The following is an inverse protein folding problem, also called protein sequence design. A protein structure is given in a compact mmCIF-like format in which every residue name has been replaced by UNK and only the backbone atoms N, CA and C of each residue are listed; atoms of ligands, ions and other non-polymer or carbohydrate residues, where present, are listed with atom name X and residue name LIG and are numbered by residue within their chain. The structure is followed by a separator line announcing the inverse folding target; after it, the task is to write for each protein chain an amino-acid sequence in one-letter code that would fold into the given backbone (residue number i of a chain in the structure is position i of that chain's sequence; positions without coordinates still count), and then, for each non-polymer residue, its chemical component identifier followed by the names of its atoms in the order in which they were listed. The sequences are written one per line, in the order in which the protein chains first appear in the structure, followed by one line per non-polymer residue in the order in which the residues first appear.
data_IF_893272525361
#
_entry.id   IF_893272525361
#
_cell.length_a   1.000
_cell.length_b   1.000
_cell.length_c   1.000
_cell.angle_alpha   90.00
_cell.angle_beta   90.00
_cell.angle_gamma   90.00
#
_symmetry.space_group_name_H-M   'P 1'
#
loop_
_entity.id
_entity.type
_entity.pdbx_description
1 polymer ?
#
# COMPACT_ATOMS: atom_id res chain seq x y z
N UNK A 1 -19.21 24.83 9.43
CA UNK A 1 -20.01 24.51 7.96
C UNK A 1 -20.86 23.22 7.92
N UNK A 2 -22.03 22.89 8.15
CA UNK A 2 -22.84 21.85 8.51
C UNK A 2 -22.88 21.02 6.93
N UNK A 3 -22.19 20.20 6.85
CA UNK A 3 -22.02 18.93 6.24
C UNK A 3 -23.59 18.61 6.00
N UNK A 4 -24.08 18.88 4.71
CA UNK A 4 -25.21 18.10 5.13
C UNK A 4 -25.19 16.11 4.25
N UNK A 5 -24.90 15.49 5.11
CA UNK A 5 -25.04 14.23 5.11
C UNK A 5 -26.86 14.80 4.71
N UNK A 6 -27.71 14.11 3.72
CA UNK A 6 -28.80 13.29 3.82
C UNK A 6 -28.65 12.74 2.61
N UNK A 7 -28.21 11.87 2.44
CA UNK A 7 -28.89 10.10 1.96
C UNK A 7 -27.50 9.47 1.45
N UNK A 8 -27.13 8.22 1.52
CA UNK A 8 -26.35 8.04 0.40
C UNK A 8 -27.19 6.78 -0.03
N UNK A 9 -27.26 7.31 -2.06
CA UNK A 9 -28.92 7.43 -2.68
C UNK A 9 -27.62 6.85 -3.70
N UNK A 10 -28.73 6.62 -4.75
CA UNK A 10 -28.27 6.05 -6.67
C UNK A 10 -27.26 6.74 -6.89
N UNK A 11 -26.64 7.96 -6.19
CA UNK A 11 -25.32 8.97 -6.67
C UNK A 11 -24.35 8.66 -5.68
N UNK A 12 -24.05 7.86 -5.36
CA UNK A 12 -22.75 7.12 -5.04
C UNK A 12 -22.01 6.80 -6.13
N UNK A 13 -21.39 7.60 -6.84
CA UNK A 13 -20.18 7.62 -7.96
C UNK A 13 -18.77 6.79 -7.23
N UNK A 14 -18.69 5.55 -8.37
CA UNK A 14 -17.60 5.46 -7.94
C UNK A 14 -15.97 6.62 -7.64
N UNK A 15 -15.15 6.30 -6.81
CA UNK A 15 -14.30 7.10 -5.92
C UNK A 15 -13.13 7.99 -7.40
N UNK A 16 -13.41 7.55 -8.80
CA UNK A 16 -12.79 8.50 -9.57
C UNK A 16 -13.54 8.87 -10.67
N UNK A 17 -15.36 8.79 -10.65
CA UNK A 17 -16.16 8.97 -11.50
C UNK A 17 -16.87 10.51 -11.38
N UNK A 18 -16.67 11.36 -10.70
CA UNK A 18 -16.64 12.52 -10.51
C UNK A 18 -16.27 13.31 -11.91
N UNK A 19 -17.58 13.80 -12.75
CA UNK A 19 -17.64 13.96 -13.86
C UNK A 19 -16.23 15.64 -14.59
N UNK A 20 -15.61 15.60 -15.27
CA UNK A 20 -15.62 16.45 -16.37
C UNK A 20 -14.92 18.03 -15.58
N UNK A 21 -14.64 18.01 -14.69
CA UNK A 21 -14.01 19.12 -13.81
C UNK A 21 -12.46 18.03 -13.82
N UNK A 22 -11.24 19.41 -14.72
CA UNK A 22 -10.17 18.49 -14.25
C UNK A 22 -9.54 19.02 -12.83
N UNK A 23 -10.14 18.57 -11.67
CA UNK A 23 -9.87 18.13 -10.60
C UNK A 23 -8.80 17.22 -10.57
N UNK A 24 -7.84 17.88 -10.07
CA UNK A 24 -6.12 17.20 -9.98
C UNK A 24 -5.68 16.43 -8.82
N UNK A 25 -6.72 15.88 -8.74
CA UNK A 25 -7.08 15.05 -7.08
C UNK A 25 -5.87 14.00 -6.97
N UNK A 26 -4.86 14.19 -6.19
CA UNK A 26 -3.57 13.30 -6.00
C UNK A 26 -4.14 12.06 -4.84
N UNK A 27 -4.96 12.02 -4.71
CA UNK A 27 -5.87 10.61 -3.74
C UNK A 27 -6.83 10.74 -4.08
N UNK A 28 -7.42 9.60 -3.03
CA UNK A 28 -8.92 9.38 -3.12
C UNK A 28 -9.85 10.00 -2.47
N UNK A 29 -10.86 10.54 -2.63
CA UNK A 29 -11.72 11.79 -1.43
C UNK A 29 -11.83 10.56 0.14
N UNK A 30 -11.64 9.26 -0.28
CA UNK A 30 -12.18 9.20 1.00
C UNK A 30 -11.08 7.81 1.90
N UNK A 31 -9.13 8.74 1.34
CA UNK A 31 -8.32 8.09 1.87
C UNK A 31 -8.15 7.71 3.17
N UNK A 32 -8.81 9.24 3.90
CA UNK A 32 -8.49 9.71 5.34
C UNK A 32 -10.00 9.00 6.11
N UNK A 33 -10.52 8.30 5.90
CA UNK A 33 -12.13 7.86 6.31
C UNK A 33 -11.89 6.95 6.76
N UNK A 34 -12.86 6.49 7.55
CA UNK A 34 -13.31 5.00 8.52
C UNK A 34 -13.96 3.89 7.41
N UNK A 35 -13.98 4.64 6.43
CA UNK A 35 -14.88 3.81 4.59
C UNK A 35 -13.87 3.14 3.33
N UNK A 36 -12.72 3.64 3.87
CA UNK A 36 -11.35 3.51 2.77
C UNK A 36 -11.38 1.97 2.35
N UNK A 37 -10.99 1.31 3.79
CA UNK A 37 -10.81 0.18 3.71
C UNK A 37 -11.88 -1.12 3.36
N UNK A 38 -12.96 -0.41 4.40
CA UNK A 38 -14.36 -0.94 3.94
C UNK A 38 -14.39 -1.53 2.52
N UNK A 39 -14.68 -0.11 1.54
CA UNK A 39 -14.65 -0.05 0.33
C UNK A 39 -13.83 -0.64 -0.54
N UNK A 40 -12.33 -1.24 -0.22
CA UNK A 40 -11.52 -2.06 -0.92
C UNK A 40 -11.15 -3.12 -0.25
N UNK A 41 -11.72 -4.01 0.38
CA UNK A 41 -11.35 -4.60 1.59
C UNK A 41 -10.90 -6.20 0.28
N UNK A 42 -11.62 -6.43 -0.55
CA UNK A 42 -11.31 -7.24 -1.31
C UNK A 42 -10.08 -7.18 -2.54
N UNK A 43 -9.73 -5.59 -2.92
CA UNK A 43 -8.63 -5.24 -3.61
C UNK A 43 -7.67 -5.58 -2.85
N UNK A 44 -7.46 -4.77 -1.57
CA UNK A 44 -6.56 -4.95 -0.79
C UNK A 44 -6.14 -5.99 -0.32
N UNK A 45 -6.76 -7.25 0.42
CA UNK A 45 -6.44 -8.36 0.37
C UNK A 45 -5.75 -9.00 -0.60
N UNK A 46 -6.10 -8.78 -2.29
CA UNK A 46 -5.88 -9.46 -3.09
C UNK A 46 -4.46 -8.78 -3.27
N UNK A 47 -4.37 -7.23 -3.20
CA UNK A 47 -2.82 -6.80 -3.47
C UNK A 47 -2.15 -7.83 -2.07
N UNK A 48 -2.41 -7.89 -1.33
CA UNK A 48 -1.79 -8.29 0.10
C UNK A 48 -0.92 -9.80 -0.25
N UNK A 49 -2.36 -10.62 -0.59
CA UNK A 49 -2.12 -11.97 -1.19
C UNK A 49 -0.86 -11.83 -1.95
N UNK A 50 -0.58 -10.87 -3.32
CA UNK A 50 0.24 -10.95 -4.09
C UNK A 50 1.44 -10.24 -3.87
N UNK A 51 1.64 -9.52 -2.42
CA UNK A 51 2.73 -9.45 -1.78
C UNK A 51 3.51 -10.61 -1.17
N UNK A 52 2.72 -11.42 -0.30
CA UNK A 52 2.62 -12.60 0.05
C UNK A 52 3.55 -13.88 -0.37
N UNK A 53 2.77 -14.34 -1.66
CA UNK A 53 3.11 -14.69 -2.56
C UNK A 53 3.93 -15.30 -3.66
N UNK A 54 4.07 -13.36 -3.97
CA UNK A 54 5.09 -13.48 -5.11
C UNK A 54 6.40 -12.91 -4.68
N UNK A 55 7.75 -12.17 -5.88
CA UNK A 55 8.49 -11.30 -4.90
C UNK A 55 8.24 -10.19 -4.94
N UNK A 56 7.79 -9.96 -3.60
CA UNK A 56 7.86 -9.06 -3.09
C UNK A 56 8.52 -7.68 -3.18
N UNK A 57 9.87 -8.04 -3.60
CA UNK A 57 11.13 -6.98 -4.03
C UNK A 57 10.79 -6.26 -5.17
N UNK A 58 10.59 -7.47 -6.06
CA UNK A 58 9.90 -7.45 -7.68
C UNK A 58 8.77 -6.65 -7.99
N UNK A 59 7.92 -6.37 -6.83
CA UNK A 59 6.74 -6.33 -6.67
C UNK A 59 7.05 -4.24 -6.06
N UNK A 60 7.76 -4.04 -5.08
CA UNK A 60 8.03 -2.89 -5.07
C UNK A 60 8.69 -1.93 -5.86
N UNK A 61 9.34 -2.48 -6.25
CA UNK A 61 10.63 -2.05 -7.74
C UNK A 61 9.93 -2.16 -9.39
N UNK A 62 8.96 -2.53 -9.39
CA UNK A 62 7.55 -2.37 -10.42
C UNK A 62 7.15 -1.24 -10.06
N UNK A 63 6.17 -1.42 -8.70
CA UNK A 63 5.63 -0.11 -8.35
C UNK A 63 6.43 1.24 -8.05
N UNK A 64 8.03 1.00 -7.88
CA UNK A 64 8.72 2.25 -8.17
C UNK A 64 8.60 2.64 -9.10
N UNK A 65 8.87 2.39 -10.00
CA UNK A 65 9.55 2.74 -11.03
C UNK A 65 8.17 3.04 -12.41
N UNK A 66 6.79 2.50 -11.80
CA UNK A 66 5.69 3.16 -12.18
C UNK A 66 5.49 4.65 -11.52
N UNK A 67 5.47 4.76 -10.51
CA UNK A 67 5.50 6.35 -9.69
C UNK A 67 6.50 7.09 -10.31
N UNK A 68 7.87 6.95 -10.04
CA UNK A 68 8.74 7.74 -10.85
C UNK A 68 7.88 7.64 -11.88
N UNK A 69 7.92 7.03 -13.36
CA UNK A 69 7.18 7.07 -14.72
C UNK A 69 6.01 8.30 -14.28
N UNK A 70 4.92 8.22 -13.39
CA UNK A 70 4.15 8.52 -13.41
C UNK A 70 4.31 10.24 -12.88
N UNK A 71 4.95 10.76 -12.15
CA UNK A 71 5.37 11.76 -11.47
C UNK A 71 5.91 12.51 -12.49
N UNK A 72 6.84 12.15 -13.70
CA UNK A 72 7.49 13.14 -14.55
C UNK A 72 5.77 13.44 -15.63
N UNK A 73 5.34 12.19 -15.78
CA UNK A 73 4.10 12.78 -17.01
C UNK A 73 2.85 14.00 -16.29
N UNK A 74 2.81 14.07 -14.43
CA UNK A 74 1.64 14.58 -14.20
C UNK A 74 2.56 15.72 -13.28
N UNK A 75 3.17 16.56 -13.93
CA UNK A 75 3.83 18.07 -13.47
C UNK A 75 4.79 17.44 -12.23
N UNK A 76 5.45 16.43 -12.03
CA UNK A 76 6.25 15.87 -10.33
C UNK A 76 4.69 16.24 -9.59
N UNK A 77 3.31 15.68 -9.84
CA UNK A 77 2.38 15.23 -8.92
C UNK A 77 2.17 13.91 -8.53
N UNK A 78 2.51 13.67 -7.56
CA UNK A 78 2.42 12.01 -6.95
C UNK A 78 1.49 12.10 -6.27
N UNK A 79 1.06 10.61 -5.88
CA UNK A 79 0.31 10.25 -4.85
C UNK A 79 0.30 10.63 -3.18
N UNK A 80 -0.09 11.37 -3.13
CA UNK A 80 0.55 12.55 -1.78
C UNK A 80 1.12 11.38 -0.64
N UNK A 81 0.75 10.32 -0.71
CA UNK A 81 1.18 9.51 0.59
C UNK A 81 2.76 8.92 -0.01
N UNK A 82 3.25 9.30 -0.92
CA UNK A 82 4.48 8.91 -1.34
C UNK A 82 5.03 10.24 -1.46
N UNK A 83 6.97 10.19 -1.28
CA UNK A 83 7.85 10.95 -0.94
C UNK A 83 7.62 12.20 -2.15
N UNK A 84 8.04 13.24 -2.12
CA UNK A 84 7.20 14.02 -3.14
C UNK A 84 8.55 14.18 -3.85
N UNK A 85 9.72 13.81 -3.32
CA UNK A 85 10.72 13.39 -4.28
C UNK A 85 11.06 11.68 -4.34
N UNK A 86 10.65 11.55 -5.45
CA UNK A 86 10.44 9.72 -5.23
C UNK A 86 11.94 9.28 -5.26
N UNK A 87 13.20 10.23 -5.98
CA UNK A 87 14.75 9.65 -5.10
C UNK A 87 15.08 10.22 -4.21
N UNK A 88 15.01 10.48 -3.00
CA UNK A 88 15.07 11.09 -2.34
C UNK A 88 15.76 9.59 -1.82
N UNK A 89 14.93 8.82 -1.78
CA UNK A 89 15.88 7.27 -1.20
C UNK A 89 16.03 6.22 -2.26
N UNK A 90 17.11 5.56 -2.07
CA UNK A 90 17.09 4.55 -3.48
C UNK A 90 16.41 3.18 -3.33
N UNK A 91 16.18 2.58 -4.24
CA UNK A 91 15.26 1.39 -4.36
C UNK A 91 15.75 0.32 -3.25
N UNK A 92 17.10 0.70 -3.22
CA UNK A 92 17.86 -0.68 -2.71
C UNK A 92 17.91 -0.03 -0.91
N UNK A 93 17.72 1.22 -0.69
CA UNK A 93 17.54 1.22 0.17
C UNK A 93 16.08 0.88 1.01
N UNK A 94 14.95 0.59 0.24
CA UNK A 94 14.31 0.53 0.72
C UNK A 94 13.60 -0.66 0.59
N UNK A 95 14.42 -1.81 -0.13
CA UNK A 95 13.79 -2.98 -0.51
C UNK A 95 14.82 -3.81 0.88
N UNK A 96 16.11 -2.86 1.75
CA UNK A 96 16.56 -3.20 3.17
C UNK A 96 15.55 -4.36 3.53
N UNK A 97 14.16 -3.86 3.99
CA UNK A 97 13.23 -4.38 4.89
C UNK A 97 12.93 -6.16 5.03
N UNK A 98 12.83 -5.57 3.43
CA UNK A 98 12.46 -7.69 2.71
C UNK A 98 14.07 -7.92 3.43
N UNK A 99 15.02 -7.89 3.79
CA UNK A 99 16.41 -8.55 3.81
C UNK A 99 16.41 -9.34 5.21
N UNK A 100 15.28 -8.37 6.07
CA UNK A 100 15.50 -8.84 7.68
C UNK A 100 14.27 -8.83 8.08
N UNK A 101 13.10 -8.70 7.57
CA UNK A 101 11.89 -9.17 8.17
C UNK A 101 11.30 -10.19 7.57
N UNK A 102 10.54 -10.80 8.07
CA UNK A 102 8.89 -11.79 7.17
C UNK A 102 8.42 -11.34 6.43
N UNK A 103 8.28 -11.11 5.06
CA UNK A 103 6.98 -10.53 4.77
C UNK A 103 5.43 -10.62 5.01
N UNK A 104 4.96 -11.78 6.19
CA UNK A 104 3.89 -11.38 6.60
C UNK A 104 4.20 -10.17 7.60
N UNK A 105 4.67 -10.14 8.67
CA UNK A 105 5.08 -9.42 9.80
C UNK A 105 4.93 -7.72 8.90
N UNK A 106 5.56 -7.49 7.89
CA UNK A 106 5.65 -6.20 7.12
C UNK A 106 3.97 -6.21 6.44
N UNK A 107 3.38 -7.27 5.76
CA UNK A 107 1.89 -7.47 5.88
C UNK A 107 0.77 -6.41 6.78
N UNK A 108 1.31 -7.25 8.13
CA UNK A 108 0.12 -7.03 9.08
C UNK A 108 0.02 -5.57 9.65
N UNK A 109 1.51 -4.84 9.36
CA UNK A 109 2.31 -3.72 9.96
C UNK A 109 0.78 -2.69 8.82
N UNK A 110 1.08 -3.18 7.09
CA UNK A 110 0.51 -2.33 6.38
C UNK A 110 -1.17 -2.73 6.71
N UNK A 111 -1.75 -3.75 7.35
CA UNK A 111 -3.50 -3.93 7.69
C UNK A 111 -3.72 -2.97 8.55
N UNK A 112 -3.33 -2.85 9.67
CA UNK A 112 -2.62 -1.77 11.05
C UNK A 112 -3.26 -0.89 10.40
N UNK A 113 -2.22 -0.23 9.68
CA UNK A 113 -1.98 1.28 8.70
C UNK A 113 -3.38 1.45 8.18
N UNK A 114 -3.72 0.55 7.26
CA UNK A 114 -5.12 0.76 6.03
C UNK A 114 -6.14 0.82 6.99
N UNK A 115 -6.23 0.06 7.95
CA UNK A 115 -7.58 0.23 9.26
C UNK A 115 -7.73 1.65 8.82
N UNK A 116 -6.83 2.46 9.71
CA UNK A 116 -7.28 3.85 9.51
C UNK A 116 -6.26 4.59 9.52
N UNK A 117 -6.19 4.81 8.08
CA UNK A 117 -5.00 5.77 7.78
C UNK A 117 -4.87 7.37 8.41
N UNK A 118 -5.51 7.87 8.80
CA UNK A 118 -6.05 8.83 9.36
C UNK A 118 -5.40 9.31 10.56
N UNK A 119 -5.46 8.21 11.53
CA UNK A 119 -4.62 8.05 13.10
C UNK A 119 -3.65 7.73 13.03
N UNK A 120 -3.35 6.57 12.19
CA UNK A 120 -2.30 4.88 12.04
C UNK A 120 -0.88 5.68 11.11
N UNK A 121 -1.26 6.72 10.57
CA UNK A 121 0.08 7.11 9.68
C UNK A 121 1.19 7.85 10.51
N UNK A 122 1.17 8.36 11.61
CA UNK A 122 1.77 8.99 12.64
C UNK A 122 1.93 8.28 13.99
N UNK A 123 3.57 8.56 13.98
CA UNK A 123 3.69 7.92 15.00
C UNK A 123 5.28 7.04 15.41
N UNK A 124 5.43 7.00 13.91
CA UNK A 124 6.50 5.66 13.42
C UNK A 124 8.01 6.17 13.72
N UNK A 125 8.56 5.08 14.15
CA UNK A 125 10.20 5.78 14.92
C UNK A 125 10.87 6.67 14.10
N UNK A 126 11.65 7.54 14.48
CA UNK A 126 12.33 8.61 13.59
C UNK A 126 13.42 7.79 12.80
N UNK A 127 13.79 6.96 13.23
CA UNK A 127 15.06 6.61 12.83
C UNK A 127 14.87 5.19 12.31
N UNK A 128 15.89 4.76 10.49
CA UNK A 128 15.81 3.65 10.12
C UNK A 128 17.06 2.91 10.60
N UNK A 129 18.11 2.43 11.02
CA UNK A 129 19.38 2.18 11.13
C UNK A 129 19.24 0.61 10.74
N UNK A 130 20.69 0.31 9.95
CA UNK A 130 20.77 -1.07 9.91
C UNK A 130 22.71 -1.41 10.01
N UNK A 131 22.79 -2.33 10.18
CA UNK A 131 24.06 -3.25 9.88
C UNK A 131 24.07 -4.78 9.53
N UNK A 132 25.12 -5.57 9.25
CA UNK A 132 24.95 -6.81 8.34
C UNK A 132 24.36 -7.43 9.01
N UNK A 133 23.74 -7.92 10.11
CA UNK A 133 23.19 -8.74 11.25
C UNK A 133 22.05 -8.38 11.35
N UNK A 134 21.57 -6.90 12.16
CA UNK A 134 19.98 -6.16 11.91
C UNK A 134 19.84 -4.64 11.40
N UNK A 135 18.60 -4.88 11.14
CA UNK A 135 17.86 -3.61 11.27
C UNK A 135 16.88 -3.26 12.14
N UNK A 136 16.34 -2.20 12.49
CA UNK A 136 16.05 -1.54 13.52
C UNK A 136 15.59 -0.35 13.45
N UNK A 137 13.89 0.01 14.10
CA UNK A 137 13.34 1.34 14.14
C UNK A 137 14.18 2.02 15.67
N UNK A 138 14.04 3.49 15.63
CA UNK A 138 14.48 3.56 16.72
C UNK A 138 13.81 5.14 16.46
N UNK A 139 13.25 5.48 18.27
CA UNK A 139 12.78 6.60 18.07
C UNK A 139 13.38 7.30 19.60
N UNK A 140 13.44 8.54 18.40
CA UNK A 140 14.56 9.57 19.47
C UNK A 140 14.04 10.62 20.78
N UNK A 141 14.36 10.49 21.68
CA UNK A 141 13.85 11.39 22.84
C UNK A 141 14.83 12.09 23.15
N UNK A 142 15.50 13.66 22.58
CA UNK A 142 16.03 14.88 23.72
C UNK A 142 15.98 14.87 25.26
N UNK A 143 16.43 15.65 25.29
CA UNK A 143 16.10 15.56 27.53
C UNK A 143 15.39 16.19 27.42
N UNK A 144 14.61 17.16 27.25
CA UNK A 144 13.18 17.52 27.30
C UNK A 144 12.05 16.81 26.46
N UNK A 145 12.36 16.09 25.84
CA UNK A 145 11.01 15.15 24.95
C UNK A 145 10.55 14.06 25.96
N UNK A 146 9.20 14.12 25.60
CA UNK A 146 8.38 12.89 26.44
C UNK A 146 7.70 11.89 25.29
N UNK A 147 7.58 10.54 25.46
CA UNK A 147 7.03 10.19 24.20
C UNK A 147 5.71 9.95 23.94
N UNK A 148 4.81 9.91 23.09
CA UNK A 148 3.60 10.29 23.03
C UNK A 148 2.96 8.67 23.13
N UNK A 149 1.51 8.45 23.30
CA UNK A 149 1.10 7.72 23.39
C UNK A 149 0.94 6.80 22.07
N UNK A 150 0.53 7.51 20.83
CA UNK A 150 0.44 6.91 19.77
C UNK A 150 2.32 6.43 19.04
N UNK A 151 3.07 7.04 19.89
CA UNK A 151 4.31 6.36 19.36
C UNK A 151 4.86 5.10 20.23
N UNK A 152 3.91 4.87 21.38
CA UNK A 152 4.11 3.92 21.99
C UNK A 152 3.34 2.97 21.12
N UNK A 153 2.34 3.00 20.90
CA UNK A 153 1.62 2.37 20.37
C UNK A 153 2.39 1.71 18.60
N UNK A 154 3.21 2.74 18.26
CA UNK A 154 3.53 2.54 17.10
C UNK A 154 5.01 1.43 17.16
N UNK A 155 5.39 1.41 18.43
CA UNK A 155 6.56 0.98 18.46
C UNK A 155 6.18 -0.90 19.04
N UNK A 156 5.02 -0.82 20.34
CA UNK A 156 4.15 -2.08 20.23
C UNK A 156 3.94 -2.82 19.17
N UNK A 157 3.15 -1.94 17.87
CA UNK A 157 2.86 -2.89 16.84
C UNK A 157 3.69 -3.51 16.21
N UNK A 158 4.89 -2.82 15.80
CA UNK A 158 6.41 -3.47 15.46
C UNK A 158 6.92 -4.24 15.94
N UNK A 159 7.18 -4.64 17.47
CA UNK A 159 7.61 -5.43 17.99
C UNK A 159 6.63 -6.86 18.18
N UNK A 160 5.71 -6.42 18.15
CA UNK A 160 4.44 -7.28 18.02
C UNK A 160 4.29 -8.41 16.86
N UNK A 161 4.85 -7.67 15.86
CA UNK A 161 4.96 -8.23 14.65
C UNK A 161 6.14 -8.36 14.30
N UNK A 162 7.35 -9.11 15.79
CA UNK A 162 8.59 -8.90 15.08
C UNK A 162 9.88 -8.00 14.38
N UNK A 163 9.13 -6.71 14.62
CA UNK A 163 10.25 -5.94 13.60
C UNK A 163 10.36 -5.17 15.27
N UNK A 164 12.20 -5.09 15.10
CA UNK A 164 12.50 -4.34 16.26
C UNK A 164 12.45 -3.16 15.89
N UNK A 165 12.21 -2.64 17.30
CA UNK A 165 11.63 -0.92 17.46
C UNK A 165 12.10 -0.49 19.04
N UNK A 166 12.91 0.69 19.00
CA UNK A 166 13.73 0.73 20.25
C UNK A 166 13.27 2.26 20.65
N UNK A 167 13.39 2.51 21.66
CA UNK A 167 13.45 4.16 22.12
C UNK A 167 14.97 4.01 22.74
N UNK A 168 15.64 5.36 22.07
CA UNK A 168 16.93 5.57 22.36
C UNK A 168 16.50 7.23 23.05
N UNK A 169 17.29 7.42 24.27
CA UNK A 169 17.20 8.39 25.12
C UNK A 169 18.62 9.54 25.32
N UNK A 170 18.56 10.42 24.65
CA UNK A 170 20.23 11.68 25.09
C UNK A 170 19.61 12.49 26.62
N UNK A 171 20.60 12.38 27.36
CA UNK A 171 21.02 12.73 28.33
C UNK A 171 19.49 12.96 29.45
N UNK A 172 18.84 12.12 29.34
CA UNK A 172 17.79 11.62 30.52
C UNK A 172 18.24 11.34 31.69
N UNK A 173 17.63 11.87 32.83
CA UNK A 173 17.56 11.67 34.46
C UNK A 173 17.50 10.28 34.66
N UNK A 174 18.02 9.52 36.00
CA UNK A 174 17.13 8.27 36.31
C UNK A 174 15.72 8.49 36.31
N UNK A 175 15.69 9.95 36.97
CA UNK A 175 14.57 10.15 36.89
C UNK A 175 13.04 10.46 35.54
N UNK A 176 14.17 10.74 34.85
CA UNK A 176 13.35 10.39 33.56
C UNK A 176 13.02 9.21 33.14
N UNK A 177 14.31 8.58 32.95
CA UNK A 177 13.89 7.16 32.62
C UNK A 177 12.94 6.23 33.29
N UNK A 178 12.71 6.67 34.78
CA UNK A 178 11.87 5.53 35.30
C UNK A 178 10.28 5.87 35.00
N UNK A 179 10.17 7.44 34.79
CA UNK A 179 8.96 7.91 34.08
C UNK A 179 8.30 7.57 32.88
N UNK A 180 9.28 7.80 32.12
CA UNK A 180 9.23 6.88 31.08
C UNK A 180 9.31 5.88 31.01
N UNK A 181 9.88 4.41 31.44
CA UNK A 181 9.50 3.20 32.20
C UNK A 181 8.15 2.97 32.39
N UNK A 182 8.09 3.95 33.45
CA UNK A 182 6.42 3.55 34.27
C UNK A 182 5.24 4.11 33.24
N UNK A 183 5.28 4.80 31.95
CA UNK A 183 4.85 5.71 30.87
C UNK A 183 4.69 4.23 30.50
N UNK A 184 5.50 3.82 29.59
CA UNK A 184 5.54 2.88 28.80
C UNK A 184 4.60 1.20 28.97
N UNK A 185 5.14 0.70 30.35
CA UNK A 185 4.07 -0.05 31.15
C UNK A 185 2.57 0.37 31.33
N UNK A 186 2.40 1.32 31.91
CA UNK A 186 1.29 1.02 31.43
C UNK A 186 0.70 1.49 30.31
N UNK A 187 0.93 1.81 29.57
CA UNK A 187 0.66 2.20 28.04
C UNK A 187 0.83 1.04 27.41
N UNK A 188 1.41 -0.10 28.17
CA UNK A 188 1.78 -1.14 27.39
C UNK A 188 0.60 -2.55 27.61
N UNK A 189 0.12 -1.94 28.93
CA UNK A 189 -0.94 -3.08 29.61
C UNK A 189 -2.33 -2.44 29.08
N UNK A 190 -2.48 -1.24 28.58
CA UNK A 190 -4.07 -0.29 28.64
C UNK A 190 -3.94 -0.38 26.31
N UNK A 191 -3.11 -0.26 26.19
CA UNK A 191 -2.79 -0.57 24.65
C UNK A 191 -3.48 -1.82 23.91
N UNK A 192 -4.39 -1.62 23.24
CA UNK A 192 -4.46 -3.04 22.25
C UNK A 192 -4.28 -2.66 20.75
N UNK A 193 -3.38 -3.19 19.91
CA UNK A 193 -3.38 -2.95 18.92
C UNK A 193 -4.24 -3.80 17.68
N UNK A 194 -5.76 -2.44 17.38
CA UNK A 194 -6.54 -2.70 16.93
C UNK A 194 -6.56 -3.08 15.20
N UNK A 195 -6.50 -4.27 14.87
CA UNK A 195 -6.64 -5.11 12.97
C UNK A 195 -7.85 -4.79 13.04
N UNK A 196 -8.36 -4.56 11.87
CA UNK A 196 -9.75 -4.72 11.39
C UNK A 196 -10.49 -6.04 11.09
N UNK A 197 -9.39 -7.29 11.57
CA UNK A 197 -9.43 -8.89 11.48
C UNK A 197 -8.03 -9.57 11.67
N UNK A 198 -8.08 -10.89 11.63
CA UNK A 198 -6.80 -11.36 11.43
C UNK A 198 -6.08 -10.99 9.96
N UNK A 199 -5.08 -11.00 9.65
CA UNK A 199 -4.48 -11.04 8.67
C UNK A 199 -5.29 -12.38 7.99
N UNK A 200 -5.14 -13.93 8.11
CA UNK A 200 -5.74 -14.57 7.30
C UNK A 200 -6.91 -14.21 6.67
N UNK A 201 -8.18 -14.02 7.79
CA UNK A 201 -9.19 -13.94 7.65
C UNK A 201 -9.38 -12.95 6.41
N UNK A 202 -8.24 -11.74 6.65
CA UNK A 202 -9.08 -10.93 6.03
C UNK A 202 -8.51 -11.26 4.48
N UNK A 203 -7.39 -11.95 4.23
CA UNK A 203 -7.05 -12.54 3.27
C UNK A 203 -7.87 -13.53 2.39
N UNK A 204 -8.85 -14.00 3.15
CA UNK A 204 -9.84 -14.92 2.43
C UNK A 204 -10.39 -13.83 1.53
N UNK A 205 -10.85 -12.86 1.92
CA UNK A 205 -11.58 -11.68 1.00
C UNK A 205 -11.24 -11.21 -0.35
N UNK A 206 -9.81 -12.03 -0.69
CA UNK A 206 -9.41 -11.90 -1.93
C UNK A 206 -10.53 -12.95 -2.95
N UNK A 207 -11.01 -11.84 -3.56
CA UNK A 207 -11.65 -12.36 -5.26
C UNK A 207 -10.61 -12.27 -5.69
N UNK A 208 -10.33 -13.35 -6.97
CA UNK A 208 -9.60 -13.70 -7.76
C UNK A 208 -9.83 -12.15 -9.27
N UNK A 209 -9.20 -11.01 -8.43
CA UNK A 209 -9.37 -10.25 -9.51
C UNK A 209 -7.98 -9.93 -10.07
N UNK A 210 -8.52 -10.18 -11.43
CA UNK A 210 -7.84 -9.95 -12.87
C UNK A 210 -7.45 -8.28 -12.62
N UNK A 211 -6.35 -7.76 -11.81
CA UNK A 211 -6.03 -6.14 -11.29
C UNK A 211 -5.03 -6.25 -12.72
N UNK A 212 -5.72 -5.67 -14.01
CA UNK A 212 -5.70 -4.74 -15.00
C UNK A 212 -5.17 -3.68 -14.03
N UNK A 213 -3.84 -2.67 -13.67
CA UNK A 213 -3.86 -1.78 -13.02
C UNK A 213 -4.32 -0.74 -12.79
N UNK A 214 -4.50 -0.11 -11.67
CA UNK A 214 -5.02 0.90 -10.54
C UNK A 214 -4.73 2.05 -11.69
N UNK A 215 -3.38 1.97 -12.70
CA UNK A 215 -3.35 2.72 -14.15
C UNK A 215 -4.08 2.95 -15.05
N UNK A 216 -4.23 1.65 -15.35
CA UNK A 216 -5.56 1.18 -16.15
C UNK A 216 -6.69 1.56 -16.34
N UNK A 217 -6.89 1.60 -14.79
CA UNK A 217 -8.32 2.22 -14.50
C UNK A 217 -8.49 3.92 -15.42
N UNK A 218 -7.38 4.21 -15.69
CA UNK A 218 -7.04 5.28 -16.56
C UNK A 218 -7.45 5.03 -18.44
N UNK A 219 -7.34 3.64 -18.62
CA UNK A 219 -7.27 3.42 -20.03
C UNK A 219 -8.17 2.55 -20.31
N UNK A 220 -8.87 1.55 -19.32
CA UNK A 220 -9.77 0.60 -19.43
C UNK A 220 -11.76 1.15 -20.08
N UNK A 221 -11.15 2.47 -20.80
CA UNK A 221 -12.62 2.43 -21.57
C UNK A 221 -12.58 1.82 -23.33
N UNK A 222 -11.93 0.15 -23.01
CA UNK A 222 -11.84 -0.58 -23.64
C UNK A 222 -11.42 -1.65 -23.91
N UNK A 223 -12.46 -3.03 -24.30
CA UNK A 223 -12.05 -3.92 -24.70
C UNK A 223 -11.02 -3.65 -25.50
N UNK A 224 -9.60 -4.40 -25.55
CA UNK A 224 -8.27 -3.70 -26.57
C UNK A 224 -9.08 -4.09 -28.04
N UNK A 225 -9.59 -2.78 -28.41
CA UNK A 225 -10.02 -3.14 -29.54
C UNK A 225 -8.95 -3.01 -30.31
N UNK A 226 -8.12 -2.76 -30.79
CA UNK A 226 -6.54 -3.04 -31.32
C UNK A 226 -6.28 -4.49 -31.58
N UNK A 227 -5.96 -4.99 -29.62
CA UNK A 227 -5.70 -6.63 -30.05
C UNK A 227 -7.14 -7.22 -30.57
N UNK A 228 -8.08 -7.12 -30.48
CA UNK A 228 -9.27 -7.76 -30.69
C UNK A 228 -9.09 -7.52 -32.58
N UNK A 229 -9.12 -6.57 -33.17
CA UNK A 229 -8.87 -5.85 -34.87
C UNK A 229 -7.27 -6.97 -35.17
N UNK A 230 -6.43 -7.04 -34.45
CA UNK A 230 -5.06 -7.76 -35.34
C UNK A 230 -5.51 -9.09 -34.93
N UNK A 231 -6.79 -9.55 -34.30
CA UNK A 231 -6.67 -11.16 -34.04
C UNK A 231 -7.34 -10.99 -35.30
N UNK A 232 -8.79 -10.68 -35.66
CA UNK A 232 -9.86 -10.46 -36.62
C UNK A 232 -8.73 -10.61 -37.97
N UNK A 233 -8.30 -9.23 -37.95
CA UNK A 233 -7.27 -8.76 -39.38
C UNK A 233 -6.55 -10.12 -39.58
N UNK A 234 -6.11 -10.96 -38.64
CA UNK A 234 -4.85 -12.20 -38.96
C UNK A 234 -6.01 -13.60 -39.78
N UNK A 235 -6.76 -13.56 -38.69
CA UNK A 235 -7.72 -14.78 -38.99
C UNK A 235 -8.55 -14.56 -40.14
N UNK A 236 -9.18 -13.44 -40.41
CA UNK A 236 -9.33 -12.78 -42.17
C UNK A 236 -7.90 -13.08 -42.81
N UNK A 237 -7.11 -12.85 -42.50
CA UNK A 237 -5.71 -12.75 -43.68
C UNK A 237 -5.14 -14.42 -44.14
N UNK A 238 -5.42 -14.76 -43.02
CA UNK A 238 -5.38 -16.38 -43.34
C UNK A 238 -6.32 -17.54 -43.93
N UNK A 239 -7.43 -17.31 -43.64
CA UNK A 239 -8.70 -18.15 -44.10
C UNK A 239 -8.73 -18.32 -45.32
N UNK A 240 -8.49 -17.66 -45.92
CA UNK A 240 -8.23 -18.42 -47.55
C UNK A 240 -7.17 -19.33 -48.19
N UNK A 241 -5.59 -19.33 -47.02
CA UNK A 241 -4.79 -20.38 -46.93
C UNK A 241 -5.44 -21.33 -46.23
N UNK A 242 -5.65 -21.18 -45.28
CA UNK A 242 -6.81 -22.44 -44.46
C UNK A 242 -7.75 -23.02 -45.68
N UNK A 243 -8.33 -22.28 -46.22
CA UNK A 243 -9.45 -22.99 -47.15
C UNK A 243 -8.55 -23.60 -48.59
N UNK A 244 -7.52 -22.92 -49.20
CA UNK A 244 -6.84 -23.91 -49.61
C UNK A 244 -6.04 -25.21 -49.25
N UNK A 245 -5.43 -24.79 -48.25
CA UNK A 245 -5.43 -26.04 -47.62
C UNK A 245 -6.06 -27.25 -47.17
N UNK A 246 -7.28 -27.09 -47.12
CA UNK A 246 -8.30 -28.05 -46.64
C UNK A 246 -8.86 -28.52 -48.45
N UNK A 247 -8.88 -28.02 -49.45
CA UNK A 247 -9.18 -28.11 -50.82
C UNK A 247 -8.10 -29.10 -51.03
N UNK A 248 -6.67 -28.94 -50.87
CA UNK A 248 -5.41 -29.81 -51.25
C UNK A 248 -5.24 -30.90 -50.14
N UNK A 249 -6.22 -30.93 -48.90
CA UNK A 249 -5.94 -32.47 -48.07
C UNK A 249 -6.99 -33.32 -48.28
N UNK A 250 -8.30 -32.72 -48.73
CA UNK A 250 -9.21 -33.50 -49.57
C UNK A 250 -8.62 -34.21 -50.90
N UNK A 251 -7.67 -33.52 -51.36
CA UNK A 251 -7.35 -34.44 -52.88
C UNK A 251 -6.07 -35.15 -52.81
N UNK A 252 -5.52 -35.88 -51.63
CA UNK A 252 -4.86 -36.97 -50.93
C UNK A 252 -5.69 -38.02 -50.48
#
# INVERSE_FOLDING_TARGET
MKYQSDKFPKYIKKSFELEKIRIKQDMPFDLFTDVFLKNREEIIAYKMQQILENDAEKILEENYNLAKKQSFKNNNRIFRMLERDIDRFKIEDLKLIFKYYNIEDIVRVLLFYMNNIAQNRSGFPDLMIFNENELKFIEVKGPNDTIKEHQIEKIMLLNQNNIKSEILTINHTERKLNNLTKKIKENSESIIIKYPESLPTFLEKSEKHNLNSYLEYGENNGINIFAFIIIITFIIAFFPFYILYLIFKKKR
#
